data_IF_971633425205
#
_entry.id   IF_971633425205
#
_cell.length_a   1.000
_cell.length_b   1.000
_cell.length_c   1.000
_cell.angle_alpha   90.00
_cell.angle_beta   90.00
_cell.angle_gamma   90.00
#
_symmetry.space_group_name_H-M   'P 1'
#
loop_
_entity.id
_entity.type
_entity.pdbx_description
1 polymer ?
#
# COMPACT_ATOMS: atom_id res chain seq x y z
N UNK A 1 7.47 -2.61 30.31
CA UNK A 1 6.40 -2.03 29.18
C UNK A 1 6.96 -2.71 28.05
N UNK A 2 6.02 -2.25 27.02
CA UNK A 2 6.59 -3.02 25.29
C UNK A 2 6.84 -1.62 25.13
N UNK A 3 8.28 -1.69 24.35
CA UNK A 3 8.56 -0.01 23.74
C UNK A 3 7.61 0.82 22.64
N UNK A 4 7.29 1.81 22.67
CA UNK A 4 6.61 2.19 21.76
C UNK A 4 7.10 2.68 20.35
N UNK A 5 6.00 2.15 19.23
CA UNK A 5 6.22 2.07 17.62
C UNK A 5 4.94 3.12 17.51
N UNK A 6 6.13 4.33 17.21
CA UNK A 6 5.07 5.36 16.00
C UNK A 6 4.48 4.94 14.35
N UNK A 7 3.71 4.35 13.88
CA UNK A 7 3.89 4.33 12.54
C UNK A 7 3.64 4.93 11.60
N UNK A 8 3.99 5.71 10.52
CA UNK A 8 3.20 6.56 9.61
C UNK A 8 2.78 5.53 8.29
N UNK A 9 1.29 5.61 8.22
CA UNK A 9 0.96 5.02 6.32
C UNK A 9 0.14 6.31 6.21
N UNK A 10 0.75 6.60 5.10
CA UNK A 10 -0.09 7.50 3.82
C UNK A 10 -0.63 6.84 2.71
N UNK A 11 -1.45 6.64 2.28
CA UNK A 11 -1.96 6.09 1.52
C UNK A 11 -3.36 6.71 0.07
N UNK A 12 -3.56 6.65 -0.72
CA UNK A 12 -4.52 7.76 -1.22
C UNK A 12 -5.19 7.34 -2.20
N UNK A 13 -5.27 6.20 -3.14
CA UNK A 13 -6.66 5.53 -4.28
C UNK A 13 -6.67 4.10 -3.42
N UNK A 14 -5.48 3.42 -3.43
CA UNK A 14 -5.51 1.87 -3.18
C UNK A 14 -5.17 1.49 -1.76
N UNK A 15 -6.05 0.72 -1.47
CA UNK A 15 -5.97 -0.17 0.42
C UNK A 15 -4.27 -0.49 0.44
N UNK A 16 -3.71 -1.16 -1.02
CA UNK A 16 -2.23 -1.89 -0.56
C UNK A 16 -1.24 -1.07 0.07
N UNK A 17 -1.14 -0.02 0.38
CA UNK A 17 -0.25 0.79 1.77
C UNK A 17 -0.55 0.50 2.67
N UNK A 18 -1.66 0.63 3.22
CA UNK A 18 -2.64 0.24 4.18
C UNK A 18 -2.75 -0.90 4.87
N UNK A 19 -3.39 -1.93 4.04
CA UNK A 19 -2.94 -2.98 4.05
C UNK A 19 -1.69 -3.90 4.57
N UNK A 20 -0.63 -3.84 4.10
CA UNK A 20 0.77 -3.76 4.20
C UNK A 20 0.84 -3.38 5.97
N UNK A 21 0.80 -1.91 6.16
CA UNK A 21 1.01 -1.17 6.94
C UNK A 21 0.14 -1.85 8.06
N UNK A 22 -0.40 -2.27 7.79
CA UNK A 22 -1.63 -2.85 9.08
C UNK A 22 -1.19 -4.01 9.48
N UNK A 23 -0.56 -4.96 8.59
CA UNK A 23 -0.26 -6.25 8.53
C UNK A 23 1.04 -6.28 9.18
N UNK A 24 2.04 -5.68 9.03
CA UNK A 24 3.75 -4.98 9.45
C UNK A 24 3.04 -4.72 10.89
N UNK A 25 1.87 -3.85 11.14
CA UNK A 25 1.31 -3.69 12.93
C UNK A 25 0.91 -5.00 13.87
N UNK A 26 0.18 -5.50 12.91
CA UNK A 26 -0.27 -6.84 13.72
C UNK A 26 0.85 -7.68 14.18
N UNK A 27 2.37 -7.65 13.01
CA UNK A 27 3.05 -8.77 13.79
C UNK A 27 3.58 -7.92 14.74
N UNK A 28 4.06 -6.53 14.42
CA UNK A 28 5.05 -5.77 15.64
C UNK A 28 4.23 -5.51 16.98
N UNK A 29 2.81 -5.70 17.44
CA UNK A 29 2.15 -5.36 17.94
C UNK A 29 2.55 -6.71 19.31
N UNK A 30 3.88 -7.61 18.90
CA UNK A 30 3.76 -8.54 19.64
C UNK A 30 4.74 -8.03 20.78
N UNK A 31 6.11 -6.92 20.11
CA UNK A 31 6.68 -6.71 20.91
C UNK A 31 6.91 -5.21 21.20
N UNK A 32 5.54 -4.62 20.50
CA UNK A 32 5.74 -3.15 20.48
C UNK A 32 4.34 -2.86 20.93
N UNK A 33 4.29 -1.66 21.33
CA UNK A 33 3.01 -1.12 22.04
C UNK A 33 3.15 -0.09 20.67
N UNK A 34 1.78 0.00 19.52
CA UNK A 34 1.95 -0.01 18.25
C UNK A 34 0.84 1.50 18.49
N UNK A 35 1.25 2.68 17.39
CA UNK A 35 0.37 3.71 17.50
C UNK A 35 0.54 3.82 16.18
N UNK A 36 -0.60 3.56 15.28
CA UNK A 36 -0.64 3.78 13.69
C UNK A 36 -1.39 5.06 13.43
N UNK A 37 -0.64 5.71 12.65
CA UNK A 37 -1.05 7.06 12.19
C UNK A 37 -1.34 7.10 10.76
N UNK A 38 -2.43 7.15 10.64
CA UNK A 38 -3.62 7.07 9.17
C UNK A 38 -3.72 8.16 8.63
N UNK A 39 -3.11 8.36 7.77
CA UNK A 39 -3.39 9.59 6.69
C UNK A 39 -4.36 9.80 5.42
N UNK A 40 -4.29 8.48 5.38
CA UNK A 40 -5.52 8.65 3.93
C UNK A 40 -7.27 8.21 4.40
N UNK A 41 -8.07 8.06 3.80
CA UNK A 41 -9.06 7.42 4.09
C UNK A 41 -9.49 6.27 4.13
N UNK A 42 -10.38 5.62 5.47
CA UNK A 42 -10.50 4.28 5.50
C UNK A 42 -11.60 3.58 4.85
N UNK A 43 -11.11 2.13 4.63
CA UNK A 43 -12.32 1.56 3.71
C UNK A 43 -13.72 1.77 4.44
N UNK A 44 -15.07 1.94 3.89
CA UNK A 44 -16.50 1.82 4.89
C UNK A 44 -16.29 0.30 5.52
N UNK A 45 -16.43 0.40 7.02
CA UNK A 45 -16.84 -1.24 7.59
C UNK A 45 -15.21 -1.66 8.34
N UNK A 46 -14.16 -0.77 7.79
CA UNK A 46 -12.56 -0.84 8.22
C UNK A 46 -12.83 -0.96 9.98
N UNK A 47 -12.43 -2.19 10.16
CA UNK A 47 -12.15 -2.91 11.47
C UNK A 47 -10.83 -2.39 12.14
N UNK A 48 -10.51 -1.91 13.43
CA UNK A 48 -9.11 -2.05 13.65
C UNK A 48 -8.38 -3.08 14.70
N UNK A 49 -7.70 -3.69 14.24
CA UNK A 49 -6.77 -4.68 14.44
C UNK A 49 -6.81 -4.76 16.15
N UNK A 50 -7.38 -5.30 17.11
CA UNK A 50 -6.83 -5.11 18.43
C UNK A 50 -5.53 -5.23 18.79
N UNK A 51 -5.46 -4.43 19.95
CA UNK A 51 -3.91 -3.92 20.49
C UNK A 51 -3.31 -2.65 19.73
N UNK A 52 -3.94 -2.60 18.75
CA UNK A 52 -3.40 -1.16 17.60
C UNK A 52 -4.23 -0.05 18.12
N UNK A 53 -3.32 0.78 18.51
CA UNK A 53 -3.81 2.64 18.76
C UNK A 53 -4.25 2.94 17.46
N UNK A 54 -5.40 3.43 16.72
CA UNK A 54 -5.32 4.00 15.31
C UNK A 54 -5.71 5.37 15.94
N UNK A 55 -4.77 6.28 14.96
CA UNK A 55 -4.95 7.58 15.10
C UNK A 55 -5.44 8.07 13.71
N UNK A 56 -6.01 8.66 13.22
CA UNK A 56 -6.79 9.17 12.27
C UNK A 56 -6.18 10.74 12.20
N UNK A 57 -5.61 11.05 11.00
CA UNK A 57 -5.22 12.61 10.52
C UNK A 57 -6.30 12.76 9.73
N UNK A 58 -6.49 14.45 9.22
CA UNK A 58 -7.23 14.72 8.53
C UNK A 58 -6.98 14.12 7.03
N UNK A 59 -7.65 13.47 6.38
CA UNK A 59 -7.29 12.85 5.44
C UNK A 59 -6.80 13.28 4.05
N UNK A 60 -6.17 13.39 3.78
CA UNK A 60 -5.42 13.69 2.33
C UNK A 60 -5.24 12.61 0.99
N UNK A 61 -5.72 12.77 0.06
CA UNK A 61 -5.12 12.09 -1.11
C UNK A 61 -4.83 12.54 -1.91
N UNK A 62 -5.18 11.96 -3.54
CA UNK A 62 -4.53 12.46 -4.75
C UNK A 62 -5.94 12.20 -5.71
N UNK A 63 -6.30 13.61 -6.09
CA UNK A 63 -7.18 13.13 -7.21
C UNK A 63 -6.22 12.43 -8.51
N UNK A 64 -6.91 11.84 -9.62
CA UNK A 64 -5.86 11.43 -10.94
C UNK A 64 -4.00 11.08 -10.46
N UNK A 65 -4.06 10.55 -9.59
CA UNK A 65 -2.68 10.59 -9.56
C UNK A 65 -1.68 12.19 -9.28
N UNK A 66 -2.14 13.09 -9.49
CA UNK A 66 -1.60 14.47 -9.67
C UNK A 66 -1.39 15.13 -8.68
N UNK A 67 -2.53 15.62 -8.46
CA UNK A 67 -3.04 16.81 -6.90
C UNK A 67 -3.29 16.41 -5.23
N UNK A 68 -3.06 16.98 -4.63
CA UNK A 68 -3.20 16.64 -3.24
C UNK A 68 -4.67 17.02 -3.03
N UNK A 69 -5.55 16.32 -2.93
CA UNK A 69 -6.75 16.65 -2.19
C UNK A 69 -7.27 16.18 -1.15
N UNK A 70 -7.73 17.09 -0.04
CA UNK A 70 -8.78 16.96 0.99
C UNK A 70 -9.86 16.06 0.64
N UNK A 71 -9.61 14.64 1.45
CA UNK A 71 -10.67 13.79 1.14
C UNK A 71 -11.39 13.67 2.72
N UNK A 72 -11.37 14.92 3.67
CA UNK A 72 -12.12 15.17 4.35
C UNK A 72 -12.94 16.45 4.21
N UNK A 73 -14.10 16.82 4.27
CA UNK A 73 -15.17 17.71 3.65
C UNK A 73 -14.62 19.30 4.66
N UNK A 74 -14.69 18.58 5.89
CA UNK A 74 -14.56 19.61 7.11
C UNK A 74 -12.89 20.77 7.18
N UNK A 75 -12.23 20.05 5.93
CA UNK A 75 -11.07 20.81 6.05
C UNK A 75 -10.70 21.03 4.86
N UNK A 76 -9.88 22.22 4.16
CA UNK A 76 -8.79 22.41 2.83
C UNK A 76 -7.77 21.86 2.90
N UNK A 77 -7.62 21.92 1.70
CA UNK A 77 -5.93 21.24 2.04
C UNK A 77 -4.72 21.73 2.88
N UNK A 78 -4.88 23.24 2.85
CA UNK A 78 -4.22 23.86 3.73
C UNK A 78 -4.27 23.69 5.59
N UNK A 79 -5.19 23.91 5.51
CA UNK A 79 -6.33 23.28 7.05
C UNK A 79 -5.53 21.66 7.51
N UNK A 80 -6.17 20.81 6.75
CA UNK A 80 -5.51 19.78 6.59
C UNK A 80 -4.21 19.51 7.28
N UNK A 81 -3.30 20.15 6.17
CA UNK A 81 -2.13 20.28 5.84
C UNK A 81 -1.59 20.84 7.16
N UNK A 82 -1.90 21.76 8.31
CA UNK A 82 -1.40 22.51 9.45
C UNK A 82 -1.46 21.39 10.37
N UNK A 83 -3.29 20.58 10.35
CA UNK A 83 -3.44 20.07 11.70
C UNK A 83 -2.46 18.96 11.52
N UNK A 84 -2.65 18.08 10.30
CA UNK A 84 -1.90 16.61 10.39
C UNK A 84 -0.33 16.87 10.97
N UNK A 85 0.78 18.15 10.17
CA UNK A 85 2.00 18.29 11.18
C UNK A 85 1.57 18.45 12.31
N UNK A 86 0.51 19.14 12.95
CA UNK A 86 0.57 19.60 14.27
C UNK A 86 0.39 18.56 15.52
N UNK A 87 -0.65 17.52 14.95
CA UNK A 87 -1.06 15.86 15.50
C UNK A 87 0.26 15.30 15.44
N UNK A 88 1.14 15.47 14.26
CA UNK A 88 1.59 14.45 14.56
C UNK A 88 3.36 14.99 14.85
N UNK A 89 3.42 15.88 15.13
CA UNK A 89 4.51 16.55 16.23
C UNK A 89 3.70 15.90 17.99
N UNK A 90 2.82 16.87 18.02
CA UNK A 90 2.21 16.81 19.52
C UNK A 90 1.99 14.93 19.61
N UNK A 91 1.61 14.45 19.03
CA UNK A 91 1.46 12.74 19.45
C UNK A 91 3.06 12.22 19.15
N UNK A 92 4.35 12.95 18.86
CA UNK A 92 5.25 12.32 19.04
C UNK A 92 6.23 12.72 20.40
N UNK A 93 5.91 13.58 20.96
CA UNK A 93 6.15 14.51 21.75
C UNK A 93 5.62 13.56 23.09
N UNK A 94 4.38 13.55 23.22
CA UNK A 94 3.49 12.87 24.24
C UNK A 94 3.68 11.60 24.50
N UNK A 95 3.76 10.96 22.99
CA UNK A 95 4.14 9.05 23.23
C UNK A 95 5.76 8.80 23.35
N UNK A 96 6.32 9.85 23.02
CA UNK A 96 8.01 9.58 23.07
C UNK A 96 8.55 8.09 22.60
N UNK A 97 7.91 7.86 20.94
CA UNK A 97 8.22 6.36 20.90
C UNK A 97 10.16 6.08 20.48
N UNK A 98 9.93 4.57 20.84
CA UNK A 98 11.30 4.43 20.82
C UNK A 98 11.95 4.03 19.63
N UNK A 99 10.81 3.51 18.63
CA UNK A 99 10.46 3.34 16.70
C UNK A 99 9.73 4.37 16.48
N UNK A 100 10.11 4.80 15.08
CA UNK A 100 9.48 5.69 13.89
C UNK A 100 9.34 4.90 12.87
N UNK A 101 8.37 4.28 12.03
CA UNK A 101 8.33 3.41 11.02
C UNK A 101 7.51 4.25 9.91
N UNK A 102 8.07 4.71 9.39
CA UNK A 102 7.30 5.46 7.91
C UNK A 102 7.40 5.12 6.49
N UNK A 103 5.95 5.00 6.29
CA UNK A 103 5.77 3.77 5.01
C UNK A 103 6.25 4.77 4.08
N UNK A 104 7.04 4.17 2.66
CA UNK A 104 7.53 4.87 1.58
C UNK A 104 8.04 6.02 1.25
N UNK A 105 8.29 6.96 3.02
CA UNK A 105 9.21 7.96 2.82
C UNK A 105 10.68 7.63 2.82
N UNK A 106 12.00 8.33 2.54
CA UNK A 106 11.68 8.73 1.67
C UNK A 106 11.77 8.96 -0.07
N UNK A 107 11.74 7.55 -0.31
CA UNK A 107 11.64 6.86 -1.59
C UNK A 107 10.34 7.15 -2.32
N UNK A 108 9.33 7.57 -1.66
CA UNK A 108 8.09 7.95 -2.52
C UNK A 108 7.19 9.21 -0.97
N UNK A 109 6.27 9.31 -1.57
CA UNK A 109 5.49 10.89 -0.01
C UNK A 109 6.07 12.24 -0.56
N UNK A 110 6.76 12.42 -1.19
CA UNK A 110 7.91 13.63 -1.49
C UNK A 110 6.71 14.37 -0.74
N UNK A 111 4.92 14.64 -1.37
CA UNK A 111 3.77 15.42 -1.38
C UNK A 111 3.98 15.68 0.38
N UNK A 112 4.14 14.96 1.37
CA UNK A 112 3.90 14.99 2.49
C UNK A 112 5.38 15.00 3.52
N UNK A 113 6.08 16.06 2.84
CA UNK A 113 7.59 16.51 3.61
C UNK A 113 7.34 17.28 4.48
N UNK A 114 5.91 18.15 4.13
CA UNK A 114 6.17 19.32 4.99
C UNK A 114 5.65 18.82 6.81
N UNK A 115 5.08 17.85 6.82
CA UNK A 115 4.65 17.14 8.31
C UNK A 115 5.98 15.65 8.48
N UNK A 116 6.49 15.25 7.63
CA UNK A 116 7.27 14.34 7.92
C UNK A 116 9.22 15.04 8.20
N UNK A 117 9.47 15.63 7.42
CA UNK A 117 10.59 16.87 8.00
C UNK A 117 10.72 17.13 8.80
N UNK A 118 9.81 17.65 9.85
CA UNK A 118 9.61 18.29 10.83
C UNK A 118 9.56 17.25 12.40
N UNK A 119 9.07 16.02 11.82
CA UNK A 119 8.89 14.94 12.57
C UNK A 119 10.25 14.30 12.12
N UNK A 120 10.98 14.22 11.81
CA UNK A 120 12.54 13.63 11.42
C UNK A 120 13.55 14.52 12.05
N UNK A 121 13.63 15.97 11.92
CA UNK A 121 14.08 16.78 12.63
C UNK A 121 13.90 16.42 14.17
N UNK A 122 12.90 16.58 14.18
CA UNK A 122 12.09 16.33 15.96
C UNK A 122 12.55 15.33 16.78
N UNK A 123 13.13 13.94 15.88
CA UNK A 123 13.51 12.80 16.33
C UNK A 123 14.97 12.53 16.47
N UNK A 124 15.70 13.49 15.83
CA UNK A 124 17.51 13.47 15.88
C UNK A 124 17.50 14.33 16.99
N UNK A 125 16.51 15.14 17.32
CA UNK A 125 16.90 16.17 18.27
C UNK A 125 16.67 15.54 19.88
N UNK A 126 15.29 14.38 19.50
CA UNK A 126 15.16 14.28 20.67
C UNK A 126 16.26 13.54 21.69
N UNK A 127 15.68 13.62 23.36
CA UNK A 127 16.62 13.36 24.07
C UNK A 127 16.90 11.98 23.82
N UNK A 128 15.77 11.09 23.92
CA UNK A 128 15.78 9.78 24.07
C UNK A 128 15.96 8.84 22.94
N UNK A 129 16.21 10.08 21.56
CA UNK A 129 16.62 8.73 20.15
C UNK A 129 16.01 8.23 19.92
N UNK A 130 14.91 8.11 19.46
CA UNK A 130 14.08 7.09 18.74
C UNK A 130 14.62 6.75 17.41
N UNK A 131 14.31 5.36 17.09
CA UNK A 131 15.56 5.32 16.08
C UNK A 131 14.42 5.35 14.64
N UNK A 132 14.77 5.91 13.39
CA UNK A 132 14.45 5.87 12.47
C UNK A 132 14.25 5.14 11.53
N UNK A 133 13.20 4.27 11.12
CA UNK A 133 13.22 3.45 10.15
C UNK A 133 12.16 3.76 8.78
N UNK A 134 12.67 3.65 7.91
CA UNK A 134 11.58 3.75 6.08
C UNK A 134 11.74 2.08 6.09
N UNK A 135 9.61 1.88 5.74
CA UNK A 135 9.15 0.68 5.61
C UNK A 135 8.96 0.86 3.98
N UNK A 136 9.60 0.31 3.42
CA UNK A 136 9.33 0.34 1.53
C UNK A 136 9.03 -1.08 1.01
N UNK A 137 8.59 -1.18 -0.50
CA UNK A 137 7.98 -2.16 -1.37
C UNK A 137 9.37 -2.57 -2.10
N UNK A 138 9.47 -3.58 -3.36
CA UNK A 138 10.36 -4.28 -3.68
C UNK A 138 10.93 -2.88 -4.72
N UNK A 139 10.01 -2.71 -5.53
CA UNK A 139 10.15 -2.26 -6.74
C UNK A 139 9.35 -0.64 -6.57
N UNK A 140 10.66 0.26 -6.75
CA UNK A 140 10.33 1.66 -6.74
C UNK A 140 9.96 2.30 -8.26
N UNK A 141 9.30 3.41 -8.19
CA UNK A 141 8.93 3.83 -9.36
C UNK A 141 10.51 4.53 -10.39
N UNK A 142 10.85 4.02 -11.15
CA UNK A 142 12.09 3.98 -12.00
C UNK A 142 12.11 5.01 -12.98
N UNK A 143 10.57 5.36 -13.54
CA UNK A 143 10.40 5.92 -15.03
C UNK A 143 10.48 7.48 -15.04
N UNK A 144 11.31 8.23 -13.77
CA UNK A 144 10.93 9.61 -14.21
C UNK A 144 11.88 10.47 -14.65
N UNK A 145 11.50 11.63 -15.67
CA UNK A 145 12.22 12.28 -16.23
C UNK A 145 13.60 13.03 -15.47
N UNK A 146 13.01 13.01 -13.62
CA UNK A 146 14.10 13.56 -12.80
C UNK A 146 14.98 12.19 -11.67
N UNK A 147 14.70 11.04 -12.31
CA UNK A 147 15.08 9.96 -11.47
C UNK A 147 16.55 9.92 -10.89
N UNK A 148 17.48 10.37 -11.52
CA UNK A 148 18.37 10.62 -10.83
C UNK A 148 18.52 11.62 -9.67
N UNK A 149 18.07 12.54 -9.75
CA UNK A 149 17.61 13.96 -8.54
C UNK A 149 16.78 13.05 -7.71
N UNK A 150 16.31 12.64 -7.55
CA UNK A 150 15.22 12.19 -6.77
C UNK A 150 15.56 11.03 -6.09
N UNK A 151 16.67 9.82 -6.58
CA UNK A 151 17.27 9.10 -5.91
C UNK A 151 18.03 9.53 -4.96
N UNK A 152 18.99 10.54 -5.78
CA UNK A 152 20.16 10.94 -4.93
C UNK A 152 19.76 11.82 -3.84
N UNK A 153 18.25 12.69 -3.60
CA UNK A 153 17.71 13.66 -2.14
C UNK A 153 16.96 12.21 -1.43
N UNK A 154 16.56 11.22 -1.97
CA UNK A 154 16.18 9.92 -0.84
C UNK A 154 17.50 9.57 -0.46
N UNK A 155 18.19 8.78 -0.97
CA UNK A 155 19.34 8.98 -0.07
C UNK A 155 20.40 9.76 0.37
N UNK A 156 20.35 11.05 0.48
CA UNK A 156 21.09 11.95 1.04
C UNK A 156 19.73 11.94 2.70
N UNK A 157 18.27 11.84 2.42
CA UNK A 157 17.36 12.26 3.36
C UNK A 157 17.41 11.02 4.25
N UNK A 158 18.07 9.69 4.00
CA UNK A 158 18.33 8.50 4.50
C UNK A 158 19.52 8.35 5.20
N UNK A 159 20.41 9.12 4.80
CA UNK A 159 21.38 9.32 6.02
C UNK A 159 21.62 10.12 6.67
N UNK A 160 20.71 11.25 6.30
CA UNK A 160 20.18 12.53 8.09
C UNK A 160 19.72 12.05 8.85
N UNK A 161 18.74 11.03 8.56
CA UNK A 161 17.57 11.08 8.86
C UNK A 161 17.32 10.37 9.76
N UNK A 162 17.69 8.42 8.87
CA UNK A 162 17.01 7.08 9.31
C UNK A 162 18.32 6.29 9.46
N UNK A 163 17.75 5.74 10.68
CA UNK A 163 18.52 4.42 10.92
C UNK A 163 18.43 3.40 10.46
N UNK A 164 17.50 2.80 9.36
CA UNK A 164 17.51 1.40 8.15
C UNK A 164 16.66 1.64 7.50
N UNK A 165 16.53 0.48 6.06
CA UNK A 165 15.40 0.94 5.48
C UNK A 165 14.93 -0.64 5.83
N UNK A 166 14.02 -1.08 5.44
CA UNK A 166 13.24 -2.48 5.66
C UNK A 166 12.40 -2.48 4.27
N UNK A 167 12.88 -3.39 3.18
CA UNK A 167 12.78 -3.86 2.09
C UNK A 167 11.46 -4.91 2.43
N UNK A 168 10.34 -4.77 2.00
CA UNK A 168 9.32 -5.69 1.88
C UNK A 168 9.31 -6.44 0.68
N UNK A 169 10.38 -7.30 0.48
CA UNK A 169 10.55 -8.42 -0.95
C UNK A 169 11.70 -9.47 -0.53
N UNK A 170 11.52 -10.72 -1.90
CA UNK A 170 12.53 -11.79 -1.84
C UNK A 170 13.40 -11.05 -2.58
N UNK A 171 14.70 -10.90 -2.16
CA UNK A 171 15.93 -10.50 -2.92
C UNK A 171 16.17 -11.41 -3.98
N UNK A 172 15.86 -13.24 -4.02
CA UNK A 172 15.82 -13.63 -5.18
C UNK A 172 14.99 -13.22 -6.30
N UNK A 173 13.66 -12.11 -6.23
CA UNK A 173 12.92 -12.45 -6.94
C UNK A 173 13.08 -11.07 -7.37
N UNK A 174 13.08 -9.76 -6.94
CA UNK A 174 13.57 -8.41 -7.06
C UNK A 174 14.33 -7.55 -5.92
N UNK A 175 15.40 -6.85 -6.24
CA UNK A 175 16.31 -5.85 -5.50
C UNK A 175 15.58 -4.72 -5.50
N UNK A 176 16.10 -4.11 -4.47
CA UNK A 176 15.84 -2.36 -4.33
C UNK A 176 16.56 -1.96 -5.52
N UNK A 177 17.75 -2.06 -5.56
CA UNK A 177 19.02 -1.68 -6.11
C UNK A 177 18.73 -1.82 -7.54
N UNK A 178 17.68 -2.13 -8.18
CA UNK A 178 17.05 -2.61 -9.55
C UNK A 178 16.42 -1.30 -9.90
N UNK A 179 15.36 -0.83 -9.00
CA UNK A 179 14.91 0.31 -9.39
C UNK A 179 15.55 1.94 -8.45
N UNK A 180 16.12 1.86 -7.63
CA UNK A 180 16.84 2.63 -7.01
C UNK A 180 18.43 2.79 -6.96
N UNK A 181 19.53 4.21 -7.83
CA UNK A 181 20.14 3.82 -7.99
C UNK A 181 20.98 5.53 -7.90
N UNK A 182 21.20 5.72 -6.87
CA UNK A 182 21.38 7.17 -6.08
C UNK A 182 23.15 7.29 -6.47
N UNK A 183 23.66 8.21 -7.03
CA UNK A 183 25.26 8.42 -7.08
C UNK A 183 25.69 8.11 -5.53
N UNK A 184 25.43 8.38 -4.51
CA UNK A 184 25.90 7.94 -3.21
C UNK A 184 25.37 6.91 -2.64
N UNK A 185 25.95 5.99 -1.95
CA UNK A 185 25.41 4.82 -1.34
C UNK A 185 24.50 5.02 -0.19
N UNK A 186 23.24 4.80 0.28
CA UNK A 186 22.21 4.85 1.48
C UNK A 186 23.03 5.25 2.53
N UNK A 187 24.31 4.52 2.88
CA UNK A 187 25.14 5.08 3.80
C UNK A 187 24.68 4.48 5.32
N UNK A 188 23.52 3.54 5.42
CA UNK A 188 22.43 2.52 6.56
C UNK A 188 22.60 1.84 6.17
N UNK A 189 21.64 1.11 7.32
CA UNK A 189 21.49 -1.01 6.89
C UNK A 189 20.27 -0.73 6.29
N UNK A 190 19.91 -1.61 5.01
CA UNK A 190 19.02 -2.03 4.33
C UNK A 190 18.55 -3.80 4.29
N UNK A 191 17.61 -3.62 5.04
CA UNK A 191 17.07 -5.27 5.42
C UNK A 191 15.64 -5.54 4.34
N UNK A 192 16.08 -7.25 3.93
CA UNK A 192 15.34 -7.50 3.35
C UNK A 192 14.03 -8.47 4.21
N UNK A 193 13.25 -8.07 4.18
CA UNK A 193 11.95 -8.55 5.21
C UNK A 193 11.13 -10.05 4.69
N UNK A 194 11.11 -10.25 3.70
CA UNK A 194 10.12 -11.05 2.86
C UNK A 194 9.38 -10.38 2.58
N UNK A 195 8.14 -10.97 1.45
CA UNK A 195 6.99 -10.13 1.68
C UNK A 195 5.92 -10.15 2.22
N UNK A 196 5.16 -9.33 2.94
CA UNK A 196 4.43 -8.81 4.13
C UNK A 196 3.08 -8.99 3.42
N UNK A 197 2.53 -9.55 4.27
CA UNK A 197 1.21 -10.62 3.70
C UNK A 197 0.35 -10.31 5.18
N UNK A 198 -0.94 -10.44 5.06
CA UNK A 198 -1.32 -10.00 6.63
C UNK A 198 -1.65 -11.62 6.80
N UNK A 199 -1.21 -12.16 8.28
CA UNK A 199 -1.68 -13.75 9.00
C UNK A 199 -2.89 -14.09 8.32
N UNK A 200 -3.24 -14.86 8.20
CA UNK A 200 -4.45 -15.94 8.17
C UNK A 200 -4.21 -17.17 8.59
N UNK A 201 -5.25 -17.35 9.51
CA UNK A 201 -5.60 -19.11 10.26
C UNK A 201 -5.36 -19.98 8.87
N UNK A 202 -4.40 -20.91 9.22
CA UNK A 202 -4.23 -21.74 8.28
C UNK A 202 -5.57 -23.13 8.18
N UNK A 203 -6.34 -22.89 9.06
CA UNK A 203 -7.36 -23.65 9.21
C UNK A 203 -8.21 -24.08 7.96
N UNK A 204 -8.60 -22.89 6.82
CA UNK A 204 -9.48 -22.89 6.08
C UNK A 204 -8.75 -23.33 4.57
N UNK A 205 -8.65 -24.06 4.09
CA UNK A 205 -8.05 -24.68 3.08
C UNK A 205 -9.79 -24.33 2.08
N UNK A 206 -10.22 -23.12 1.36
CA UNK A 206 -11.32 -23.46 0.39
C UNK A 206 -11.12 -24.45 -0.47
N UNK A 207 -12.13 -25.30 -0.67
CA UNK A 207 -12.30 -26.15 -1.88
C UNK A 207 -12.08 -25.33 -3.18
N UNK A 208 -10.95 -26.54 -3.98
CA UNK A 208 -10.51 -25.50 -5.29
C UNK A 208 -11.65 -25.98 -6.31
N UNK A 209 -12.18 -24.31 -6.71
CA UNK A 209 -13.12 -24.60 -7.90
C UNK A 209 -12.39 -24.49 -9.26
N UNK A 210 -13.28 -24.97 -10.13
CA UNK A 210 -12.61 -24.79 -11.56
C UNK A 210 -12.53 -23.87 -12.42
N UNK A 211 -12.16 -22.89 -12.39
CA UNK A 211 -12.01 -21.42 -12.72
C UNK A 211 -11.02 -20.56 -12.73
N UNK A 212 -10.67 -19.42 -13.92
CA UNK A 212 -9.58 -18.56 -13.79
C UNK A 212 -10.23 -18.01 -13.11
N UNK A 213 -9.60 -17.22 -11.92
CA UNK A 213 -9.75 -15.76 -11.52
C UNK A 213 -8.97 -14.42 -11.89
N UNK A 214 -9.68 -13.70 -12.32
CA UNK A 214 -9.27 -12.22 -13.03
C UNK A 214 -9.98 -11.07 -11.57
N UNK A 215 -8.57 -10.21 -11.90
CA UNK A 215 -8.70 -9.18 -10.81
C UNK A 215 -7.92 -8.09 -10.83
N UNK A 216 -8.81 -6.92 -10.87
CA UNK A 216 -7.55 -5.78 -10.93
C UNK A 216 -6.86 -4.78 -10.11
N UNK A 217 -7.50 -5.44 -8.60
CA UNK A 217 -7.16 -4.76 -7.03
C UNK A 217 -8.36 -4.17 -6.59
N UNK A 218 -8.15 -2.51 -6.52
CA UNK A 218 -9.34 -1.68 -6.68
C UNK A 218 -10.10 -1.69 -7.87
N UNK A 219 -9.49 -1.58 -8.98
CA UNK A 219 -10.77 -1.54 -10.26
C UNK A 219 -9.98 -0.22 -10.93
N UNK A 220 -9.84 0.67 -10.63
CA UNK A 220 -9.50 2.41 -11.07
C UNK A 220 -8.75 2.14 -12.56
N UNK A 221 -7.95 0.88 -12.83
CA UNK A 221 -6.96 1.03 -14.11
C UNK A 221 -7.41 -0.17 -15.06
N UNK A 222 -8.33 -1.13 -14.29
CA UNK A 222 -8.40 -2.63 -14.59
C UNK A 222 -9.01 -2.67 -16.07
N UNK A 223 -9.58 -1.96 -17.27
CA UNK A 223 -10.33 -2.38 -18.20
C UNK A 223 -9.35 -2.37 -19.21
N UNK A 224 -8.24 -2.10 -19.15
CA UNK A 224 -7.04 -2.70 -20.50
C UNK A 224 -6.92 -4.47 -19.93
N UNK A 225 -6.75 -4.75 -18.89
CA UNK A 225 -6.54 -6.37 -18.41
C UNK A 225 -7.99 -7.04 -18.34
N UNK A 226 -9.03 -6.30 -18.14
CA UNK A 226 -10.29 -6.60 -18.62
C UNK A 226 -10.81 -7.56 -19.75
N UNK A 227 -10.32 -6.45 -20.82
CA UNK A 227 -10.80 -6.32 -22.42
C UNK A 227 -9.38 -7.51 -22.86
N UNK A 228 -8.09 -7.75 -22.64
CA UNK A 228 -7.66 -8.73 -23.04
C UNK A 228 -7.83 -10.10 -22.58
N UNK A 229 -8.11 -10.04 -21.37
CA UNK A 229 -8.54 -11.37 -21.03
C UNK A 229 -10.09 -11.75 -21.53
N UNK A 230 -10.92 -10.73 -21.97
CA UNK A 230 -12.15 -11.05 -22.69
C UNK A 230 -12.29 -11.96 -23.71
N UNK A 231 -11.04 -10.86 -24.72
CA UNK A 231 -10.47 -11.30 -25.69
C UNK A 231 -9.93 -12.15 -25.54
N UNK A 232 -8.88 -12.53 -24.93
CA UNK A 232 -8.54 -13.76 -25.27
C UNK A 232 -8.91 -15.13 -24.64
N UNK A 233 -10.10 -15.11 -23.77
CA UNK A 233 -11.36 -16.04 -23.30
C UNK A 233 -11.60 -16.82 -25.28
N UNK A 234 -12.50 -15.75 -25.47
CA UNK A 234 -13.24 -15.86 -26.78
C UNK A 234 -12.52 -17.24 -27.97
N UNK A 235 -10.65 -16.49 -27.77
CA UNK A 235 -9.65 -17.44 -28.80
C UNK A 235 -9.71 -18.78 -28.44
N UNK A 236 -10.01 -18.84 -27.15
CA UNK A 236 -9.52 -20.35 -26.69
C UNK A 236 -10.74 -21.40 -27.29
N UNK A 237 -10.55 -22.39 -27.61
CA UNK A 237 -11.39 -23.77 -27.58
C UNK A 237 -12.34 -24.03 -26.19
N UNK A 238 -13.49 -24.60 -26.83
CA UNK A 238 -14.68 -24.79 -25.64
C UNK A 238 -14.07 -26.20 -24.59
N UNK A 239 -13.69 -26.78 -25.20
CA UNK A 239 -13.07 -27.55 -24.29
C UNK A 239 -12.34 -27.55 -23.03
N UNK A 240 -10.88 -26.98 -23.75
CA UNK A 240 -10.02 -26.10 -22.68
C UNK A 240 -10.40 -24.90 -22.18
N UNK A 241 -11.04 -24.22 -22.51
CA UNK A 241 -11.40 -22.39 -21.09
C UNK A 241 -11.94 -23.39 -20.40
N UNK A 242 -10.66 -22.51 -19.87
CA UNK A 242 -11.59 -22.49 -18.05
C UNK A 242 -12.93 -21.33 -18.15
N UNK A 243 -14.14 -21.40 -17.32
CA UNK A 243 -14.62 -20.08 -16.68
C UNK A 243 -14.30 -19.34 -15.98
N UNK A 244 -14.60 -17.48 -16.49
CA UNK A 244 -14.35 -16.92 -15.66
C UNK A 244 -14.77 -15.88 -15.29
N UNK A 245 -14.38 -16.15 -13.43
CA UNK A 245 -14.98 -15.00 -12.56
C UNK A 245 -13.87 -13.78 -12.07
N UNK A 246 -14.90 -12.83 -12.57
CA UNK A 246 -13.83 -11.37 -13.02
C UNK A 246 -14.03 -10.48 -11.85
N UNK A 247 -13.43 -10.48 -10.80
CA UNK A 247 -13.44 -9.52 -9.89
C UNK A 247 -13.12 -8.01 -10.07
N UNK A 248 -13.98 -7.09 -10.48
CA UNK A 248 -13.88 -5.54 -11.29
C UNK A 248 -12.82 -4.54 -10.24
N UNK A 249 -13.29 -4.96 -8.98
CA UNK A 249 -12.98 -3.77 -8.21
C UNK A 249 -13.88 -2.71 -7.73
N UNK A 250 -13.94 -2.52 -6.01
CA UNK A 250 -14.79 -1.52 -5.88
C UNK A 250 -14.93 -0.07 -6.55
N UNK A 251 -13.27 0.54 -7.34
CA UNK A 251 -13.62 1.54 -7.43
C UNK A 251 -14.13 1.51 -8.59
N UNK A 252 -14.01 0.72 -9.19
CA UNK A 252 -14.20 0.72 -11.07
C UNK A 252 -15.54 1.88 -11.58
N UNK A 253 -14.93 2.45 -12.01
CA UNK A 253 -16.16 3.86 -12.57
C UNK A 253 -17.61 3.45 -13.26
N UNK A 254 -19.27 3.45 -12.93
CA UNK A 254 -20.11 3.11 -13.74
C UNK A 254 -19.86 2.88 -14.87
N UNK A 255 -19.13 3.54 -15.93
CA UNK A 255 -19.20 3.58 -16.94
C UNK A 255 -18.26 2.24 -17.44
N UNK A 256 -17.43 2.27 -16.56
CA UNK A 256 -16.65 0.68 -17.17
C UNK A 256 -17.03 0.20 -16.64
N UNK A 257 -17.96 -0.16 -15.49
CA UNK A 257 -18.52 -1.25 -15.53
C UNK A 257 -19.68 -1.40 -16.53
N UNK A 258 -20.55 -0.71 -16.72
CA UNK A 258 -21.31 -1.29 -17.63
C UNK A 258 -20.86 -1.41 -18.97
N UNK A 259 -19.31 -1.13 -19.60
CA UNK A 259 -18.33 -1.46 -20.42
C UNK A 259 -18.05 -3.37 -20.44
N UNK A 260 -17.74 -3.30 -19.19
CA UNK A 260 -17.86 -5.06 -18.69
C UNK A 260 -18.81 -5.97 -18.88
N UNK A 261 -19.75 -5.36 -18.71
CA UNK A 261 -21.20 -6.16 -18.63
C UNK A 261 -21.31 -6.28 -19.60
N UNK A 262 -21.44 -5.43 -20.78
CA UNK A 262 -21.68 -5.48 -22.05
C UNK A 262 -20.28 -6.63 -22.89
N UNK A 263 -19.59 -6.59 -22.41
CA UNK A 263 -18.56 -7.20 -23.24
C UNK A 263 -18.42 -8.94 -23.01
N UNK A 264 -19.30 -8.92 -21.55
CA UNK A 264 -19.30 -10.11 -20.96
C UNK A 264 -20.39 -11.10 -21.50
N UNK A 265 -21.38 -9.92 -21.98
CA UNK A 265 -23.10 -10.76 -22.24
C UNK A 265 -22.92 -11.59 -23.17
N UNK A 266 -21.90 -11.38 -23.96
CA UNK A 266 -21.57 -12.99 -24.94
C UNK A 266 -21.13 -14.08 -24.63
N UNK A 267 -20.64 -14.69 -23.55
CA UNK A 267 -20.12 -15.19 -22.69
C UNK A 267 -20.63 -15.92 -21.46
N UNK A 268 -21.20 -17.19 -22.17
CA UNK A 268 -22.18 -17.99 -20.94
C UNK A 268 -21.16 -18.42 -19.64
N UNK A 269 -20.09 -18.66 -19.75
CA UNK A 269 -19.18 -18.64 -18.83
C UNK A 269 -18.27 -17.58 -18.12
N UNK A 270 -18.95 -16.35 -18.18
CA UNK A 270 -18.04 -15.34 -17.61
C UNK A 270 -19.14 -14.92 -16.41
N UNK A 271 -18.52 -14.89 -14.81
CA UNK A 271 -19.30 -14.48 -13.88
C UNK A 271 -18.63 -12.66 -13.67
N UNK A 272 -19.09 -11.87 -13.69
CA UNK A 272 -18.88 -10.45 -13.27
C UNK A 272 -19.12 -10.18 -12.03
N UNK A 273 -18.04 -9.90 -10.82
CA UNK A 273 -18.54 -9.49 -9.07
C UNK A 273 -17.87 -8.40 -9.23
N UNK A 274 -18.49 -7.01 -8.32
CA UNK A 274 -17.96 -5.86 -8.82
C UNK A 274 -16.82 -5.95 -7.37
N UNK A 275 -17.37 -6.64 -6.29
CA UNK A 275 -16.26 -7.08 -4.86
C UNK A 275 -16.78 -7.97 -4.20
N UNK A 276 -15.35 -8.49 -3.39
CA UNK A 276 -15.63 -9.70 -2.90
C UNK A 276 -14.76 -9.59 -1.14
N UNK A 277 -15.45 -10.26 -0.28
CA UNK A 277 -15.05 -9.79 1.15
C UNK A 277 -13.27 -9.99 1.26
N UNK A 278 -13.00 -10.84 0.52
CA UNK A 278 -11.52 -11.47 0.75
C UNK A 278 -11.18 -12.16 -0.74
N UNK A 279 -10.47 -11.05 -0.83
CA UNK A 279 -10.11 -11.62 -2.46
C UNK A 279 -8.79 -13.01 -3.22
N UNK A 280 -8.27 -12.78 -1.85
CA UNK A 280 -7.14 -13.74 -1.55
C UNK A 280 -7.94 -15.46 -1.09
N UNK A 281 -9.12 -15.29 0.03
CA UNK A 281 -9.49 -16.68 -0.39
C UNK A 281 -10.02 -16.86 -1.66
N UNK A 282 -10.49 -16.12 -2.49
CA UNK A 282 -11.02 -16.48 -4.03
C UNK A 282 -9.86 -16.76 -5.17
N UNK A 283 -9.05 -16.40 -4.63
CA UNK A 283 -7.10 -16.42 -5.35
C UNK A 283 -7.16 -17.80 -5.18
N UNK A 284 -7.19 -18.40 -3.88
CA UNK A 284 -6.85 -19.58 -3.25
C UNK A 284 -8.05 -20.81 -3.87
N UNK A 285 -9.11 -20.48 -4.22
CA UNK A 285 -10.20 -21.13 -4.77
C UNK A 285 -10.02 -21.20 -6.02
N UNK A 286 -9.28 -20.37 -6.62
CA UNK A 286 -9.48 -20.46 -8.03
C UNK A 286 -8.30 -21.27 -8.84
N UNK A 287 -8.30 -22.35 -9.52
CA UNK A 287 -7.16 -22.95 -10.34
C UNK A 287 -6.26 -22.38 -10.93
N UNK A 288 -6.45 -20.81 -11.65
CA UNK A 288 -5.11 -20.38 -11.69
C UNK A 288 -6.21 -18.30 -11.54
N UNK A 289 -5.09 -17.55 -11.47
CA UNK A 289 -5.52 -16.13 -11.57
C UNK A 289 -4.77 -15.47 -12.25
N UNK A 290 -5.37 -14.25 -13.16
CA UNK A 290 -4.75 -13.47 -13.95
C UNK A 290 -5.08 -12.04 -13.06
N UNK A 291 -3.92 -11.65 -12.94
CA UNK A 291 -3.56 -10.05 -12.18
C UNK A 291 -3.05 -8.98 -12.49
N UNK A 292 -3.65 -7.68 -12.52
CA UNK A 292 -2.88 -6.85 -12.71
C UNK A 292 -1.56 -6.84 -11.48
N UNK A 293 -0.85 -6.62 -12.25
CA UNK A 293 0.76 -6.71 -10.96
C UNK A 293 0.86 -5.44 -10.29
N UNK A 294 0.04 -5.67 -9.44
CA UNK A 294 -0.01 -4.90 -8.35
C UNK A 294 0.69 -5.24 -6.98
N UNK A 295 0.96 -4.65 -6.40
CA UNK A 295 1.97 -4.69 -5.05
C UNK A 295 1.18 -5.68 -4.27
N UNK A 296 0.07 -5.80 -3.83
CA UNK A 296 -1.11 -6.83 -2.87
C UNK A 296 -2.11 -7.59 -4.13
#
# INVERSE_FOLDING_TARGET
MKPALLLYCQHSVGVGHLTRSLALAVALRRRFSVIFLNGGPLPEGFAVPAGIELVNLPALGTDDGHAIVSRDRRFSVEEARELRRARVLQLFEQRRPDVILIELFPFGRKKFANELLPLLRAARAAPWRPRVVSSVRDILVSARPDQQRHDDRAAWLCRRYFDAVLVHADPALARFEDSFRPRKPLGIPLDYTGFVVPRRDAAVHPLRQDHCLVSAGGGLVGMPLFRGVLAAHALLAPATRLPLRIVAGPHLPAAHWSELERLAAGHGDVELVRAVPDLAVEMQRARCSISQCGYN
#
